data_IF_857854732297
#
_entry.id   IF_857854732297
#
_cell.length_a   1.000
_cell.length_b   1.000
_cell.length_c   1.000
_cell.angle_alpha   90.00
_cell.angle_beta   90.00
_cell.angle_gamma   90.00
#
_symmetry.space_group_name_H-M   'P 1'
#
loop_
_entity.id
_entity.type
_entity.pdbx_description
1 polymer ?
#
# COMPACT_ATOMS: atom_id res chain seq x y z
N UNK A 1 51.69 7.64 -13.17
CA UNK A 1 52.04 8.93 -12.81
C UNK A 1 51.10 9.40 -11.29
N UNK A 2 51.82 9.37 -10.24
CA UNK A 2 50.90 10.27 -9.36
C UNK A 2 50.85 11.66 -9.28
N UNK A 3 49.28 12.14 -9.85
CA UNK A 3 49.09 13.21 -10.02
C UNK A 3 49.68 14.18 -8.74
N UNK A 4 50.27 14.83 -9.21
CA UNK A 4 51.15 15.85 -7.87
C UNK A 4 49.88 17.21 -8.16
N UNK A 5 49.03 16.84 -7.58
CA UNK A 5 48.00 18.02 -6.95
C UNK A 5 48.81 19.21 -6.24
N UNK A 6 48.86 20.33 -6.02
CA UNK A 6 49.26 21.76 -5.64
C UNK A 6 48.13 21.60 -4.59
N UNK A 7 48.47 22.23 -3.70
CA UNK A 7 47.72 22.05 -2.58
C UNK A 7 47.61 23.57 -2.87
N UNK A 8 45.92 24.21 -1.87
CA UNK A 8 45.06 25.46 -1.68
C UNK A 8 45.12 25.52 -2.85
N UNK A 9 45.27 25.09 -4.36
CA UNK A 9 44.61 25.42 -5.45
C UNK A 9 43.38 25.08 -5.82
N UNK A 10 42.08 25.43 -6.98
CA UNK A 10 41.10 24.86 -6.92
C UNK A 10 41.34 23.71 -7.90
N UNK A 11 40.86 22.66 -7.63
CA UNK A 11 40.41 21.41 -8.85
C UNK A 11 39.31 21.50 -8.37
N UNK A 12 39.06 20.12 -10.21
CA UNK A 12 37.59 20.01 -10.70
C UNK A 12 37.28 18.58 -10.42
N UNK A 13 36.19 18.54 -9.25
CA UNK A 13 35.72 16.96 -8.89
C UNK A 13 33.97 17.03 -9.44
N UNK A 14 34.27 15.71 -9.80
CA UNK A 14 32.69 15.03 -9.67
C UNK A 14 32.74 13.92 -8.62
N UNK A 15 31.13 13.92 -8.57
CA UNK A 15 30.59 12.50 -7.65
C UNK A 15 30.24 11.48 -8.57
N UNK A 16 31.13 10.01 -8.89
CA UNK A 16 29.89 9.49 -9.48
C UNK A 16 29.22 7.94 -8.29
N UNK A 17 28.11 8.10 -8.66
CA UNK A 17 27.31 6.78 -8.25
C UNK A 17 27.75 5.88 -9.57
N UNK A 18 27.75 4.81 -9.09
CA UNK A 18 27.27 3.45 -9.76
C UNK A 18 26.79 2.30 -9.17
N UNK A 19 25.44 2.02 -9.87
CA UNK A 19 24.90 0.75 -9.09
C UNK A 19 25.40 -0.45 -9.39
N UNK A 20 24.38 -1.71 -8.65
CA UNK A 20 24.96 -2.90 -9.06
C UNK A 20 25.06 -3.06 -10.08
N UNK A 21 24.60 -3.02 -11.08
CA UNK A 21 24.49 -3.31 -12.41
C UNK A 21 25.99 -2.27 -13.40
N UNK A 22 26.61 -1.77 -12.75
CA UNK A 22 27.60 -0.61 -12.77
C UNK A 22 27.47 0.02 -13.95
N UNK A 23 26.39 0.54 -14.28
CA UNK A 23 25.79 1.40 -14.94
C UNK A 23 26.36 2.79 -13.55
N UNK A 24 26.50 3.72 -14.38
CA UNK A 24 27.37 4.99 -13.75
C UNK A 24 26.08 6.51 -13.88
N UNK A 25 26.09 7.02 -12.90
CA UNK A 25 25.71 8.27 -12.74
C UNK A 25 26.74 9.36 -12.56
N UNK A 26 27.45 10.52 -12.98
CA UNK A 26 28.18 11.56 -12.77
C UNK A 26 27.48 13.18 -11.99
N UNK A 27 27.64 13.51 -11.49
CA UNK A 27 27.32 15.00 -10.77
C UNK A 27 28.03 15.93 -11.68
N UNK A 28 27.44 17.09 -11.88
CA UNK A 28 28.43 18.39 -12.10
C UNK A 28 29.26 18.45 -11.52
N UNK A 29 30.73 18.91 -12.02
CA UNK A 29 31.33 19.15 -11.88
C UNK A 29 31.69 20.23 -10.57
N UNK A 30 32.00 20.05 -9.50
CA UNK A 30 32.51 21.46 -8.83
C UNK A 30 34.07 21.75 -8.19
N UNK A 31 34.11 22.74 -7.90
CA UNK A 31 35.84 23.38 -7.65
C UNK A 31 35.75 22.91 -5.99
N UNK A 32 36.97 22.22 -5.94
CA UNK A 32 37.12 21.90 -4.62
C UNK A 32 38.95 21.98 -4.39
N UNK A 33 39.15 22.87 -3.14
CA UNK A 33 41.02 22.88 -2.65
C UNK A 33 41.21 22.26 -1.52
N UNK A 34 42.33 21.64 -2.19
CA UNK A 34 43.25 20.64 -0.94
C UNK A 34 44.05 21.42 0.19
N UNK A 35 44.26 21.75 1.14
CA UNK A 35 44.63 22.68 1.82
C UNK A 35 45.85 21.81 2.20
N UNK A 36 47.25 22.20 2.05
CA UNK A 36 48.21 21.56 2.70
C UNK A 36 48.63 20.81 3.65
N UNK A 37 49.26 19.61 3.55
CA UNK A 37 49.16 18.67 4.66
C UNK A 37 48.09 18.41 5.09
N UNK A 38 47.04 18.83 4.28
CA UNK A 38 45.46 17.67 5.00
C UNK A 38 45.31 15.99 4.28
N UNK A 39 45.57 15.81 5.44
CA UNK A 39 45.48 14.08 5.36
C UNK A 39 44.13 13.70 5.07
N UNK A 40 43.04 14.45 4.90
CA UNK A 40 41.33 14.57 4.97
C UNK A 40 41.11 15.42 4.96
N UNK A 41 39.51 15.53 4.14
CA UNK A 41 38.95 16.85 3.87
C UNK A 41 37.51 16.47 4.35
N UNK A 42 37.17 17.43 5.24
CA UNK A 42 35.36 17.35 5.61
C UNK A 42 34.77 18.02 4.83
N UNK A 43 33.99 17.95 4.01
CA UNK A 43 33.16 19.15 3.38
C UNK A 43 31.58 18.94 3.80
N UNK A 44 31.35 20.20 4.31
CA UNK A 44 29.75 20.32 5.01
C UNK A 44 28.69 20.76 4.25
N UNK A 45 28.02 19.73 3.84
CA UNK A 45 27.04 19.26 2.48
C UNK A 45 25.78 19.62 3.12
N UNK A 46 24.90 20.78 3.21
CA UNK A 46 23.78 20.67 3.76
C UNK A 46 22.65 20.14 2.97
N UNK A 47 22.32 19.33 4.10
CA UNK A 47 21.52 18.11 3.57
C UNK A 47 20.12 18.78 2.49
N UNK A 48 20.06 19.78 1.66
CA UNK A 48 19.52 19.89 0.70
C UNK A 48 20.01 20.37 -0.83
N UNK A 49 20.98 20.12 -0.76
CA UNK A 49 22.25 20.14 -1.69
C UNK A 49 22.84 19.04 -2.39
N UNK A 50 22.22 17.60 -1.40
CA UNK A 50 22.36 16.61 -2.41
C UNK A 50 21.13 16.07 -2.73
N UNK A 51 20.65 16.01 -3.76
CA UNK A 51 19.25 15.72 -4.41
C UNK A 51 19.64 14.36 -5.59
N UNK A 52 19.56 13.64 -5.26
CA UNK A 52 19.02 12.30 -6.40
C UNK A 52 17.99 12.66 -7.33
N UNK A 53 18.28 13.22 -8.32
CA UNK A 53 17.26 13.73 -9.67
C UNK A 53 17.03 12.31 -10.30
N UNK A 54 16.06 11.61 -10.12
CA UNK A 54 16.03 10.39 -11.58
C UNK A 54 15.12 11.16 -12.49
N UNK A 55 16.23 11.47 -14.12
CA UNK A 55 15.72 12.12 -14.98
C UNK A 55 15.34 10.83 -16.19
N UNK A 56 13.72 10.77 -15.37
CA UNK A 56 12.95 10.12 -16.48
C UNK A 56 12.18 11.36 -17.42
N UNK A 57 13.05 11.59 -19.03
CA UNK A 57 12.28 12.58 -19.36
C UNK A 57 10.82 11.89 -19.50
N UNK A 58 9.91 12.75 -18.92
CA UNK A 58 8.49 13.11 -19.47
C UNK A 58 7.84 13.63 -18.50
N UNK A 59 7.78 14.59 -17.90
CA UNK A 59 6.52 15.15 -17.08
C UNK A 59 5.89 14.91 -15.92
N UNK A 60 6.09 14.77 -14.81
CA UNK A 60 4.70 15.29 -14.34
C UNK A 60 5.27 15.75 -12.54
N UNK A 61 5.01 16.61 -12.29
CA UNK A 61 5.33 17.28 -11.04
C UNK A 61 4.19 16.86 -9.99
N UNK A 62 4.70 16.08 -9.00
CA UNK A 62 4.18 15.34 -7.72
C UNK A 62 4.73 15.56 -6.86
N UNK A 63 4.52 16.41 -5.83
CA UNK A 63 5.43 16.97 -4.61
C UNK A 63 5.21 15.81 -3.72
N UNK A 64 5.89 14.69 -3.56
CA UNK A 64 6.65 14.23 -2.69
C UNK A 64 7.01 14.63 -0.94
N UNK A 65 6.18 14.46 -0.10
CA UNK A 65 6.91 14.78 1.42
C UNK A 65 7.19 13.30 1.98
N UNK A 66 8.11 13.02 2.49
CA UNK A 66 8.88 11.60 2.46
C UNK A 66 7.85 10.93 4.06
N UNK A 67 7.31 9.88 3.70
CA UNK A 67 7.35 8.96 5.48
C UNK A 67 7.17 7.36 5.45
N UNK A 68 8.59 7.28 5.54
CA UNK A 68 8.50 5.94 5.81
C UNK A 68 7.85 4.66 4.77
N UNK A 69 9.21 3.44 4.18
CA UNK A 69 9.20 2.24 4.11
C UNK A 69 8.61 1.70 5.74
N UNK A 70 7.60 0.97 5.22
CA UNK A 70 6.90 -0.14 5.77
C UNK A 70 6.42 -1.30 5.09
N UNK A 71 6.91 -2.60 5.29
CA UNK A 71 6.33 -3.91 4.82
C UNK A 71 6.46 -3.70 3.21
N UNK A 72 6.80 -4.56 2.92
CA UNK A 72 7.24 -5.41 1.53
C UNK A 72 6.32 -6.81 2.30
N UNK A 73 4.95 -6.22 2.28
CA UNK A 73 3.63 -7.14 2.42
C UNK A 73 2.01 -6.93 2.32
N UNK A 74 2.08 -5.98 1.48
CA UNK A 74 0.92 -5.15 0.99
C UNK A 74 0.24 -5.94 -0.53
N UNK A 75 -0.35 -6.78 -0.66
CA UNK A 75 -1.26 -7.30 -1.82
C UNK A 75 -1.57 -6.23 -2.42
N UNK A 76 -1.04 -5.30 -3.26
CA UNK A 76 -1.15 -3.96 -4.05
C UNK A 76 -2.67 -4.72 -4.29
N UNK A 77 -4.06 -4.10 -4.04
CA UNK A 77 -5.65 -4.06 -4.85
C UNK A 77 -4.81 -2.89 -5.93
N UNK A 78 -4.74 -3.31 -7.40
CA UNK A 78 -4.50 -2.21 -8.12
C UNK A 78 -5.19 -1.20 -8.66
N UNK A 79 -4.65 -0.09 -7.99
CA UNK A 79 -5.62 1.11 -8.31
C UNK A 79 -5.74 1.75 -10.05
N UNK A 80 -7.12 1.99 -9.85
CA UNK A 80 -7.27 2.67 -10.93
C UNK A 80 -6.80 3.27 -12.59
N UNK A 81 -5.79 3.97 -11.82
CA UNK A 81 -4.99 4.58 -12.56
C UNK A 81 -3.60 3.46 -12.75
N UNK A 82 -3.16 1.99 -12.43
CA UNK A 82 -2.19 1.30 -12.37
C UNK A 82 -3.25 0.28 -13.28
N UNK A 83 -4.18 0.26 -13.15
CA UNK A 83 -5.03 -0.39 -14.44
C UNK A 83 -5.05 -0.06 -15.70
N UNK A 84 -5.70 1.38 -15.76
CA UNK A 84 -5.59 2.13 -17.13
C UNK A 84 -3.80 1.95 -17.27
N UNK A 85 -3.13 1.66 -17.09
CA UNK A 85 -1.65 1.91 -17.13
C UNK A 85 -1.07 0.77 -18.03
N UNK A 86 -1.70 -0.61 -17.24
CA UNK A 86 -1.80 -1.73 -18.23
C UNK A 86 -2.16 -2.14 -19.34
N UNK A 87 -3.70 -1.48 -19.29
CA UNK A 87 -4.23 -1.25 -20.44
C UNK A 87 -3.91 -0.58 -21.65
N UNK A 88 -3.22 0.47 -21.52
CA UNK A 88 -2.31 1.61 -22.18
C UNK A 88 -1.13 0.92 -23.07
N UNK A 89 -0.46 0.13 -22.21
CA UNK A 89 0.50 -0.50 -22.40
C UNK A 89 0.16 -1.80 -22.99
N UNK A 90 -0.68 -2.50 -23.11
CA UNK A 90 -1.34 -3.96 -24.00
C UNK A 90 -1.57 -2.85 -25.85
N UNK A 91 -2.52 -1.75 -25.58
CA UNK A 91 -2.99 -1.57 -27.06
C UNK A 91 -1.77 -0.58 -27.21
N UNK A 92 -0.51 -0.67 -26.88
CA UNK A 92 0.69 0.24 -27.35
C UNK A 92 1.77 -1.20 -27.71
N UNK A 93 1.37 -2.48 -27.59
CA UNK A 93 1.40 -3.51 -28.41
C UNK A 93 0.72 -3.84 -29.56
N UNK A 94 -0.12 -3.68 -29.79
CA UNK A 94 -1.75 -3.94 -30.46
C UNK A 94 -2.48 -5.10 -30.35
N UNK A 95 -2.64 -5.14 -28.86
CA UNK A 95 -3.06 -6.21 -28.43
C UNK A 95 -4.65 -6.02 -28.87
N UNK A 96 -5.33 -6.91 -29.35
CA UNK A 96 -7.00 -6.74 -30.03
C UNK A 96 -7.86 -6.46 -28.61
N UNK A 97 -8.57 -5.98 -29.07
CA UNK A 97 -9.71 -5.57 -28.05
C UNK A 97 -10.47 -6.24 -27.21
N UNK A 98 -10.53 -7.89 -27.87
CA UNK A 98 -10.64 -8.90 -27.20
C UNK A 98 -9.87 -9.42 -25.89
N UNK A 99 -8.54 -8.93 -25.95
CA UNK A 99 -7.48 -9.88 -25.03
C UNK A 99 -7.39 -8.55 -23.92
N UNK A 100 -7.31 -7.07 -24.53
CA UNK A 100 -7.62 -5.85 -23.65
C UNK A 100 -8.67 -6.24 -22.70
N UNK A 101 -9.58 -6.44 -23.29
CA UNK A 101 -11.13 -6.54 -22.63
C UNK A 101 -11.15 -8.15 -21.56
N UNK A 102 -10.75 -8.84 -21.86
CA UNK A 102 -10.35 -10.30 -20.97
C UNK A 102 -9.56 -9.69 -20.02
N UNK A 103 -8.35 -8.83 -20.23
CA UNK A 103 -7.30 -8.23 -19.21
C UNK A 103 -8.22 -7.59 -17.83
N UNK A 104 -8.74 -6.32 -18.97
CA UNK A 104 -9.73 -5.68 -17.95
C UNK A 104 -10.46 -6.71 -17.00
N UNK A 105 -10.58 -7.34 -17.23
CA UNK A 105 -11.99 -8.62 -16.67
C UNK A 105 -11.38 -9.11 -15.55
N UNK A 106 -10.54 -9.68 -15.60
CA UNK A 106 -9.57 -9.97 -15.12
C UNK A 106 -8.57 -9.47 -13.70
N UNK A 107 -8.13 -7.88 -14.33
CA UNK A 107 -7.93 -6.94 -13.62
C UNK A 107 -8.93 -6.18 -12.71
N UNK A 108 -10.52 -6.03 -13.21
CA UNK A 108 -10.73 -5.73 -12.60
C UNK A 108 -11.43 -6.65 -10.97
N UNK A 109 -11.71 -8.21 -11.66
CA UNK A 109 -11.49 -8.77 -10.45
C UNK A 109 -10.86 -9.24 -9.12
N UNK A 110 -9.42 -8.46 -9.53
CA UNK A 110 -8.40 -8.23 -8.68
C UNK A 110 -8.59 -7.46 -7.92
N UNK A 111 -9.07 -6.27 -8.41
CA UNK A 111 -9.34 -4.91 -7.55
C UNK A 111 -10.64 -4.11 -6.74
N UNK A 112 -11.61 -4.90 -7.00
CA UNK A 112 -12.87 -4.99 -6.12
C UNK A 112 -13.43 -6.30 -4.98
N UNK A 113 -13.33 -5.79 -3.61
CA UNK A 113 -14.40 -6.39 -2.87
C UNK A 113 -15.30 -6.56 -3.50
N UNK A 114 -16.41 -7.67 -4.22
CA UNK A 114 -17.53 -7.24 -4.64
C UNK A 114 -18.57 -6.53 -4.20
N UNK A 115 -18.72 -5.54 -4.31
CA UNK A 115 -19.82 -4.95 -3.67
C UNK A 115 -21.13 -5.21 -3.95
N UNK A 116 -21.15 -6.13 -3.79
CA UNK A 116 -22.71 -6.76 -3.82
C UNK A 116 -22.65 -7.97 -3.21
N UNK A 117 -22.01 -8.55 -1.94
CA UNK A 117 -22.34 -9.41 -1.10
C UNK A 117 -23.37 -8.86 -0.14
N UNK A 118 -24.51 -9.72 -0.78
CA UNK A 118 -25.94 -10.08 0.11
C UNK A 118 -25.61 -10.79 1.27
N UNK A 119 -25.89 -10.20 2.54
CA UNK A 119 -25.84 -10.64 3.61
C UNK A 119 -26.81 -10.85 4.09
N UNK A 120 -26.88 -12.60 4.04
CA UNK A 120 -28.20 -13.45 4.32
C UNK A 120 -27.34 -14.68 5.70
N UNK A 121 -28.13 -14.45 6.68
CA UNK A 121 -27.81 -15.04 7.73
C UNK A 121 -28.76 -15.85 8.08
N UNK A 122 -28.54 -17.45 8.30
CA UNK A 122 -29.24 -18.22 8.40
C UNK A 122 -29.03 -19.09 9.52
N UNK A 123 -27.76 -18.77 10.87
CA UNK A 123 -28.02 -18.96 11.77
C UNK A 123 -27.76 -17.70 12.82
N UNK A 124 -27.52 -18.25 14.36
CA UNK A 124 -27.08 -17.08 15.60
C UNK A 124 -25.68 -17.79 15.15
N UNK A 125 -24.67 -16.89 15.96
CA UNK A 125 -23.34 -17.08 16.01
C UNK A 125 -22.81 -16.83 17.31
N UNK A 126 -22.15 -17.45 17.86
CA UNK A 126 -21.11 -17.04 19.17
C UNK A 126 -19.87 -17.68 18.94
N UNK A 127 -19.06 -16.74 20.04
CA UNK A 127 -17.48 -16.73 20.43
C UNK A 127 -17.33 -18.90 20.35
N UNK A 128 -15.98 -18.86 19.56
CA UNK A 128 -15.91 -20.67 19.30
C UNK A 128 -17.19 -20.98 18.07
N UNK A 129 -17.34 -20.83 17.51
CA UNK A 129 -18.20 -20.94 16.16
C UNK A 129 -17.26 -20.80 15.11
N UNK A 130 -17.60 -21.69 14.28
CA UNK A 130 -16.51 -21.65 12.78
C UNK A 130 -17.44 -22.09 11.67
N UNK A 131 -17.26 -21.46 10.77
CA UNK A 131 -18.17 -21.58 9.47
C UNK A 131 -18.14 -20.55 8.42
N UNK A 132 -18.84 -20.37 7.42
CA UNK A 132 -19.09 -19.37 6.46
C UNK A 132 -19.83 -18.08 7.01
N UNK A 133 -20.98 -18.69 8.01
CA UNK A 133 -21.23 -17.58 8.20
C UNK A 133 -20.64 -16.45 9.45
N UNK A 134 -19.89 -16.94 10.25
CA UNK A 134 -19.05 -16.30 10.68
C UNK A 134 -18.19 -15.26 9.98
N UNK A 135 -17.45 -16.01 8.56
CA UNK A 135 -16.65 -14.90 7.89
C UNK A 135 -17.38 -13.69 7.37
N UNK A 136 -19.43 -14.38 7.00
CA UNK A 136 -19.66 -13.17 6.23
C UNK A 136 -20.09 -11.90 7.88
N UNK A 137 -20.35 -12.46 8.76
CA UNK A 137 -20.33 -11.46 9.53
C UNK A 137 -19.05 -10.98 9.39
N UNK A 138 -17.71 -11.31 9.94
CA UNK A 138 -16.64 -10.44 9.57
C UNK A 138 -16.54 -9.25 8.59
N UNK A 139 -17.06 -9.61 7.71
CA UNK A 139 -17.25 -9.39 6.59
C UNK A 139 -17.91 -7.49 6.37
N UNK A 140 -18.90 -8.59 6.92
CA UNK A 140 -20.54 -7.30 7.02
C UNK A 140 -19.78 -5.89 7.88
N UNK A 141 -19.39 -6.95 9.24
CA UNK A 141 -18.68 -5.74 10.34
C UNK A 141 -17.15 -4.31 9.34
N UNK A 142 -16.43 -5.33 8.80
CA UNK A 142 -15.28 -4.60 8.04
C UNK A 142 -15.69 -3.53 7.52
N UNK A 143 -16.54 -3.79 6.73
CA UNK A 143 -17.30 -3.30 5.48
C UNK A 143 -18.50 -1.95 6.15
N UNK A 144 -18.93 -2.13 7.58
CA UNK A 144 -19.99 -0.99 8.21
C UNK A 144 -19.18 -0.19 9.28
N UNK A 145 -17.73 -0.38 9.05
CA UNK A 145 -16.52 0.59 9.85
C UNK A 145 -16.64 0.13 11.80
N UNK A 146 -16.81 -1.25 11.77
CA UNK A 146 -16.53 -1.91 12.75
C UNK A 146 -15.52 -3.09 12.46
N UNK A 147 -13.99 -2.59 12.36
CA UNK A 147 -12.80 -3.59 11.77
C UNK A 147 -13.02 -4.58 12.86
N UNK A 148 -12.83 -5.89 12.73
CA UNK A 148 -12.86 -7.13 13.20
C UNK A 148 -11.32 -7.23 13.91
N UNK A 149 -10.31 -6.53 13.09
CA UNK A 149 -8.76 -6.45 13.38
C UNK A 149 -8.75 -5.67 12.36
N UNK A 150 -7.88 -4.72 12.34
CA UNK A 150 -6.83 -3.80 12.33
C UNK A 150 -5.76 -4.23 11.15
N UNK A 151 -5.10 -5.55 11.08
CA UNK A 151 -4.18 -5.99 10.58
C UNK A 151 -4.45 -7.75 10.88
N UNK A 152 -3.98 -7.99 10.13
CA UNK A 152 -3.81 -9.86 9.74
C UNK A 152 -5.00 -10.17 9.73
N UNK A 153 -5.41 -11.49 10.49
CA UNK A 153 -6.90 -11.96 10.49
C UNK A 153 -7.74 -11.41 10.59
N UNK A 154 -9.23 -11.31 9.96
CA UNK A 154 -9.68 -10.71 10.66
C UNK A 154 -9.73 -9.26 10.03
N UNK A 155 -8.85 -8.52 9.63
CA UNK A 155 -8.93 -7.95 8.67
C UNK A 155 -9.45 -7.48 7.01
N UNK A 156 -10.04 -6.18 7.06
CA UNK A 156 -10.91 -5.76 6.05
C UNK A 156 -10.10 -6.75 4.44
N UNK A 157 -10.46 -7.81 3.98
CA UNK A 157 -10.44 -8.44 2.74
C UNK A 157 -9.44 -9.87 3.14
N UNK A 158 -9.13 -10.35 5.11
CA UNK A 158 -8.70 -11.21 5.59
C UNK A 158 -9.14 -11.94 6.64
N UNK A 159 -10.68 -11.58 6.54
CA UNK A 159 -11.64 -12.44 7.24
C UNK A 159 -11.41 -13.68 7.53
N UNK A 160 -11.48 -14.56 8.69
CA UNK A 160 -11.43 -15.95 9.02
C UNK A 160 -13.34 -16.77 9.21
N UNK A 161 -13.00 -17.80 9.21
CA UNK A 161 -13.96 -19.12 9.48
C UNK A 161 -14.50 -18.64 10.57
N UNK A 162 -13.37 -18.14 11.62
CA UNK A 162 -13.59 -18.66 13.15
C UNK A 162 -14.25 -17.57 13.76
N UNK A 163 -14.90 -17.67 15.04
CA UNK A 163 -15.18 -16.45 15.70
C UNK A 163 -14.61 -16.35 17.14
N UNK A 164 -13.45 -15.87 16.72
CA UNK A 164 -12.40 -15.89 18.13
C UNK A 164 -13.47 -13.58 18.88
N UNK A 165 -12.11 -14.12 19.97
CA UNK A 165 -12.03 -12.73 20.46
C UNK A 165 -12.07 -11.40 19.63
N UNK A 166 -11.92 -11.34 18.69
CA UNK A 166 -11.63 -10.50 17.70
C UNK A 166 -13.09 -9.18 17.48
N UNK A 167 -13.14 -10.83 16.93
CA UNK A 167 -14.75 -10.87 16.42
C UNK A 167 -16.12 -10.50 16.98
N UNK A 168 -16.04 -10.81 18.69
CA UNK A 168 -16.80 -10.76 19.78
C UNK A 168 -16.52 -9.62 19.88
N UNK A 169 -15.64 -8.51 20.18
CA UNK A 169 -15.32 -7.48 20.18
C UNK A 169 -15.59 -6.04 19.09
N UNK A 170 -15.52 -6.53 18.06
CA UNK A 170 -16.03 -5.92 16.90
C UNK A 170 -17.40 -5.92 17.25
N UNK A 171 -18.62 -7.25 17.39
CA UNK A 171 -19.72 -7.54 18.05
C UNK A 171 -20.08 -6.45 18.35
N UNK A 172 -19.68 -6.53 20.11
CA UNK A 172 -19.89 -5.79 21.05
C UNK A 172 -19.88 -3.82 20.60
N UNK A 173 -18.76 -3.77 20.05
CA UNK A 173 -18.80 -2.41 19.52
C UNK A 173 -20.12 -1.89 18.72
N UNK A 174 -20.04 -2.94 17.46
CA UNK A 174 -21.42 -2.94 16.59
C UNK A 174 -22.71 -2.51 17.39
N UNK A 175 -23.19 -3.70 18.19
CA UNK A 175 -23.61 -3.30 19.49
C UNK A 175 -24.31 -2.42 19.84
N UNK A 176 -23.46 -1.63 20.57
CA UNK A 176 -23.35 -0.16 21.28
C UNK A 176 -23.76 0.70 20.26
N UNK A 177 -22.94 0.98 19.41
CA UNK A 177 -22.89 1.68 18.01
C UNK A 177 -24.52 1.92 17.67
N UNK A 178 -25.18 0.69 17.58
CA UNK A 178 -26.70 -0.02 17.22
C UNK A 178 -27.68 0.17 18.27
N UNK A 179 -27.37 0.94 19.58
CA UNK A 179 -27.92 0.55 20.70
C UNK A 179 -28.83 -0.65 20.75
N UNK A 180 -27.96 -1.90 20.60
CA UNK A 180 -28.70 -2.86 20.73
C UNK A 180 -28.15 -3.25 22.18
N UNK A 181 -28.20 -4.72 22.71
CA UNK A 181 -27.42 -5.34 23.83
C UNK A 181 -26.24 -5.69 23.48
N UNK A 182 -25.11 -5.25 24.50
CA UNK A 182 -24.00 -5.25 23.93
C UNK A 182 -22.91 -6.70 24.51
N UNK A 183 -23.88 -7.71 24.29
CA UNK A 183 -24.13 -9.30 24.74
C UNK A 183 -22.35 -10.02 23.89
N UNK A 184 -22.28 -9.39 22.46
CA UNK A 184 -21.29 -9.89 21.75
C UNK A 184 -21.69 -11.56 21.29
N UNK A 185 -23.03 -11.27 21.12
CA UNK A 185 -23.69 -12.99 21.15
C UNK A 185 -24.66 -11.99 19.41
N UNK A 186 -24.20 -12.94 18.28
CA UNK A 186 -24.86 -12.56 17.45
C UNK A 186 -26.34 -13.44 16.84
N UNK A 187 -27.21 -13.10 17.91
CA UNK A 187 -28.16 -13.50 18.17
C UNK A 187 -29.67 -12.61 16.96
N UNK A 188 -30.92 -13.18 16.94
CA UNK A 188 -32.11 -12.66 16.12
C UNK A 188 -31.94 -11.00 16.20
N UNK A 189 -31.88 -10.09 17.29
CA UNK A 189 -31.60 -8.86 17.16
C UNK A 189 -31.07 -8.15 16.04
N UNK A 190 -29.72 -8.80 16.44
CA UNK A 190 -28.42 -8.48 16.09
C UNK A 190 -28.92 -8.45 13.99
N UNK A 191 -29.18 -10.09 14.17
CA UNK A 191 -29.20 -10.03 12.65
C UNK A 191 -30.74 -9.75 11.85
N UNK A 192 -31.56 -9.12 12.67
CA UNK A 192 -32.59 -8.84 11.61
C UNK A 192 -32.39 -7.65 11.54
N UNK A 193 -31.61 -6.40 12.58
CA UNK A 193 -31.00 -5.35 12.03
C UNK A 193 -30.26 -5.19 10.80
N UNK A 194 -29.24 -6.00 11.08
CA UNK A 194 -28.46 -6.43 9.74
C UNK A 194 -28.98 -6.54 8.37
N UNK A 195 -30.10 -7.38 8.37
CA UNK A 195 -30.73 -7.70 7.68
C UNK A 195 -31.48 -6.74 6.68
N UNK A 196 -32.06 -5.92 7.58
CA UNK A 196 -33.12 -4.41 7.50
C UNK A 196 -32.13 -3.38 7.08
N UNK A 197 -31.05 -3.55 7.08
CA UNK A 197 -29.83 -2.25 6.38
C UNK A 197 -29.27 -2.54 5.20
N UNK A 198 -29.32 -3.77 4.63
CA UNK A 198 -28.32 -5.00 3.61
C UNK A 198 -29.84 -5.15 2.39
N UNK A 199 -31.23 -5.23 3.07
CA UNK A 199 -32.26 -5.46 2.25
C UNK A 199 -33.41 -3.87 1.48
N UNK A 200 -32.43 -3.01 2.08
CA UNK A 200 -33.14 -1.57 1.85
C UNK A 200 -32.03 -0.87 1.05
#
# INVERSE_FOLDING_TARGET
MPRTYKCNEKHKWNIEAVDNNGNKTSSNESDFSIPCGAISIVVNVPRNDIRTQFTNQKTASSTHKTSHVKDVTKQQNLTSTQVSAILSLLKSFGADNNVVKAVREALDSATTPNKNVSFVFTTNLEVNDVGTQVKLLQEYLNAHGVAVSSKGYGSPGKETMYFGQATYHALVRYQKENRLPPTGWFGPMTRKLIEERVGA
#
